data_IF_695467911412
#
_entry.id   IF_695467911412
#
_cell.length_a   1.000
_cell.length_b   1.000
_cell.length_c   1.000
_cell.angle_alpha   90.00
_cell.angle_beta   90.00
_cell.angle_gamma   90.00
#
_symmetry.space_group_name_H-M   'P 1'
#
loop_
_entity.id
_entity.type
_entity.pdbx_description
1 polymer ?
#
# COMPACT_ATOMS: atom_id res chain seq x y z
N UNK A 1 -12.12 -8.59 12.61
CA UNK A 1 -11.03 -8.58 13.41
C UNK A 1 -11.30 -7.51 14.62
N UNK A 2 -12.05 -6.33 14.59
CA UNK A 2 -12.30 -5.76 15.69
C UNK A 2 -12.71 -6.66 16.68
N UNK A 3 -13.86 -7.59 16.70
CA UNK A 3 -14.57 -8.39 17.64
C UNK A 3 -13.41 -9.07 18.37
N UNK A 4 -12.85 -10.21 17.68
CA UNK A 4 -11.38 -10.87 18.10
C UNK A 4 -10.94 -9.59 19.25
N UNK A 5 -10.64 -8.61 18.57
CA UNK A 5 -9.34 -7.86 19.77
C UNK A 5 -9.91 -7.22 20.98
N UNK A 6 -11.68 -6.74 20.86
CA UNK A 6 -12.53 -6.90 22.26
C UNK A 6 -12.31 -7.91 22.86
N UNK A 7 -12.49 -8.79 22.23
CA UNK A 7 -12.91 -10.54 23.07
C UNK A 7 -11.56 -10.82 23.75
N UNK A 8 -10.54 -10.63 23.01
CA UNK A 8 -9.15 -10.75 23.42
C UNK A 8 -8.67 -10.22 24.45
N UNK A 9 -8.79 -8.82 23.74
CA UNK A 9 -8.32 -7.54 25.11
C UNK A 9 -8.78 -7.84 26.24
N UNK A 10 -10.25 -8.11 26.43
CA UNK A 10 -11.56 -8.14 27.13
C UNK A 10 -11.20 -6.30 27.38
N UNK A 11 -11.58 -5.28 26.42
CA UNK A 11 -11.83 -3.83 26.14
C UNK A 11 -12.03 -3.42 24.90
N UNK A 12 -12.88 -2.92 24.80
CA UNK A 12 -13.75 -2.11 23.65
C UNK A 12 -12.18 -1.55 22.91
N UNK A 13 -12.36 -2.13 21.73
CA UNK A 13 -11.29 -1.63 20.92
C UNK A 13 -11.90 -0.82 19.42
N UNK A 14 -11.29 0.63 19.09
CA UNK A 14 -12.14 1.65 18.23
C UNK A 14 -11.21 1.57 16.98
N UNK A 15 -11.99 1.42 16.13
CA UNK A 15 -11.20 1.34 14.22
C UNK A 15 -10.83 3.20 14.25
N UNK A 16 -10.39 3.65 14.02
CA UNK A 16 -10.04 5.06 13.19
C UNK A 16 -9.86 5.36 12.03
N UNK A 17 -9.64 5.79 11.34
CA UNK A 17 -9.12 6.42 9.82
C UNK A 17 -9.49 8.43 9.83
N UNK A 18 -8.94 8.47 9.12
CA UNK A 18 -8.42 10.18 8.55
C UNK A 18 -8.97 10.37 7.40
N UNK A 19 -8.92 11.79 7.15
CA UNK A 19 -9.52 12.53 5.85
C UNK A 19 -8.44 12.54 5.46
N UNK A 20 -7.41 11.97 5.38
CA UNK A 20 -6.40 11.73 3.82
C UNK A 20 -4.93 11.15 4.79
N UNK A 21 -4.34 10.71 3.89
CA UNK A 21 -3.01 9.96 4.08
C UNK A 21 -1.88 11.44 4.81
N UNK A 22 -2.43 12.43 4.41
CA UNK A 22 -1.07 13.89 5.36
C UNK A 22 -1.89 13.52 6.63
N UNK A 23 -3.12 13.83 7.12
CA UNK A 23 -3.76 13.99 8.50
C UNK A 23 -3.63 12.42 9.46
N UNK A 24 -3.77 11.10 8.68
CA UNK A 24 -3.93 9.79 9.10
C UNK A 24 -1.67 10.14 9.54
N UNK A 25 -0.65 10.66 8.90
CA UNK A 25 0.55 10.36 9.27
C UNK A 25 1.00 11.58 10.33
N UNK A 26 0.31 12.55 10.46
CA UNK A 26 0.26 13.60 10.99
C UNK A 26 -0.24 12.96 12.46
N UNK A 27 -1.45 12.31 12.47
CA UNK A 27 -2.21 11.92 13.53
C UNK A 27 -0.80 10.78 14.41
N UNK A 28 -0.14 9.80 13.74
CA UNK A 28 0.06 8.97 14.10
C UNK A 28 1.72 9.45 14.38
N UNK A 29 2.49 10.71 13.98
CA UNK A 29 3.24 11.49 14.01
C UNK A 29 3.19 11.52 16.22
N UNK A 30 1.79 12.45 16.22
CA UNK A 30 1.39 12.99 17.26
C UNK A 30 1.38 12.07 18.10
N UNK A 31 1.33 10.45 18.02
CA UNK A 31 0.81 9.27 18.97
C UNK A 31 -0.76 9.20 19.17
N UNK A 32 -1.85 9.87 18.52
CA UNK A 32 -2.96 9.77 18.80
C UNK A 32 -3.44 8.04 19.00
N UNK A 33 -3.33 7.41 18.24
CA UNK A 33 -3.03 5.85 17.70
C UNK A 33 -2.14 4.89 18.60
N UNK A 34 -3.09 3.81 19.73
CA UNK A 34 -2.20 2.80 20.45
C UNK A 34 -1.32 1.95 19.29
N UNK A 35 -1.98 1.51 18.16
CA UNK A 35 -1.42 0.53 17.22
C UNK A 35 -2.10 1.42 15.54
N UNK A 36 -1.05 1.26 14.83
CA UNK A 36 -1.67 1.75 13.09
C UNK A 36 -0.98 0.54 12.22
N UNK A 37 -1.60 0.50 11.43
CA UNK A 37 -1.99 -0.49 9.73
C UNK A 37 -1.22 1.05 9.12
N UNK A 38 -0.26 0.39 8.47
CA UNK A 38 0.63 1.69 7.29
C UNK A 38 1.52 1.27 6.20
N UNK A 39 1.64 1.73 5.32
CA UNK A 39 2.35 1.70 4.65
C UNK A 39 4.16 1.57 5.06
N UNK A 40 4.83 0.21 4.23
CA UNK A 40 5.95 -0.50 5.44
C UNK A 40 7.30 1.05 5.31
N UNK A 41 7.17 1.83 4.24
CA UNK A 41 7.65 3.49 4.43
C UNK A 41 7.17 4.62 5.54
N UNK A 42 6.25 4.38 5.46
CA UNK A 42 5.85 5.31 6.95
C UNK A 42 5.79 4.69 7.98
N UNK A 43 5.62 3.20 7.89
CA UNK A 43 5.91 2.34 9.31
C UNK A 43 7.54 2.36 9.79
N UNK A 44 8.36 2.62 8.78
CA UNK A 44 9.93 2.89 8.84
C UNK A 44 10.59 4.34 9.41
N UNK A 45 9.32 5.09 8.83
CA UNK A 45 9.46 6.47 9.80
C UNK A 45 9.00 6.96 11.05
N UNK A 46 8.12 6.39 11.10
CA UNK A 46 7.71 6.24 12.71
C UNK A 46 8.41 5.22 13.48
N UNK A 47 9.19 4.35 13.34
CA UNK A 47 10.15 3.58 14.26
C UNK A 47 11.33 4.27 13.93
N UNK A 48 11.59 4.96 13.42
CA UNK A 48 13.12 5.76 13.51
C UNK A 48 13.20 7.17 14.26
N UNK A 49 11.76 7.90 13.64
CA UNK A 49 11.79 9.32 14.12
C UNK A 49 10.49 9.73 15.54
N UNK A 50 10.03 8.38 15.37
CA UNK A 50 8.50 8.48 16.63
C UNK A 50 8.71 6.84 17.80
N UNK A 51 9.66 6.15 17.31
CA UNK A 51 10.22 5.41 18.18
C UNK A 51 9.07 4.16 18.16
N UNK A 52 8.71 4.24 17.52
CA UNK A 52 7.11 3.51 17.04
C UNK A 52 8.06 1.76 17.10
N UNK A 53 7.46 0.87 17.71
CA UNK A 53 7.88 -0.55 17.75
C UNK A 53 6.58 -1.73 16.20
N UNK A 54 7.48 -2.07 15.49
CA UNK A 54 7.30 -2.93 14.42
C UNK A 54 6.36 -4.20 15.05
N UNK A 55 5.88 -4.63 15.07
CA UNK A 55 5.05 -5.72 15.53
C UNK A 55 4.65 -7.44 14.48
N UNK A 56 4.58 -6.59 13.12
CA UNK A 56 3.74 -7.49 12.35
C UNK A 56 4.01 -6.50 10.85
N UNK A 57 3.80 -7.61 10.02
CA UNK A 57 3.88 -6.97 8.28
C UNK A 57 2.92 -7.99 7.68
N UNK A 58 1.88 -7.38 6.72
CA UNK A 58 1.10 -8.51 6.21
C UNK A 58 1.92 -8.77 5.00
N UNK A 59 1.85 -10.16 4.45
CA UNK A 59 1.70 -10.66 3.78
C UNK A 59 1.13 -11.13 2.24
N UNK A 60 1.46 -11.50 1.46
CA UNK A 60 2.48 -11.46 0.57
C UNK A 60 2.90 -10.19 -0.23
N UNK A 61 4.11 -10.00 -0.01
CA UNK A 61 4.75 -8.44 -0.32
C UNK A 61 3.67 -8.06 -1.27
N UNK A 62 3.73 -6.68 -1.52
CA UNK A 62 3.07 -6.38 -2.53
C UNK A 62 3.55 -5.72 -3.95
N UNK A 63 2.95 -6.30 -4.97
CA UNK A 63 3.36 -5.83 -6.61
C UNK A 63 3.07 -4.99 -6.79
N UNK A 64 4.42 -3.78 -7.40
CA UNK A 64 4.31 -2.78 -8.23
C UNK A 64 4.08 -2.85 -9.74
N UNK A 65 3.07 -2.46 -10.23
CA UNK A 65 2.75 -2.63 -11.49
C UNK A 65 3.14 -0.91 -13.04
N UNK A 66 3.61 -1.46 -13.70
CA UNK A 66 3.25 -0.93 -14.61
C UNK A 66 2.00 -1.50 -15.82
N UNK A 67 1.33 -0.57 -15.53
CA UNK A 67 -0.16 -0.67 -16.44
C UNK A 67 -0.50 -0.03 -18.22
N UNK A 68 -1.16 -0.38 -18.94
CA UNK A 68 -1.69 0.27 -19.75
C UNK A 68 -2.91 0.28 -20.39
N UNK A 69 -3.78 1.05 -21.24
CA UNK A 69 -4.99 0.53 -21.77
C UNK A 69 -4.87 -0.59 -22.72
N UNK A 70 -5.90 -1.70 -22.94
CA UNK A 70 -6.13 -2.93 -23.34
C UNK A 70 -5.58 -2.84 -24.37
N UNK A 71 -6.34 -1.86 -25.57
CA UNK A 71 -5.55 -1.68 -26.81
C UNK A 71 -4.60 -1.22 -27.32
N UNK A 72 -3.56 -1.27 -26.54
CA UNK A 72 -2.09 -0.76 -26.10
C UNK A 72 -1.53 -1.75 -26.94
N UNK A 73 -1.01 -2.24 -27.65
CA UNK A 73 -0.71 -3.49 -28.02
C UNK A 73 0.88 -3.79 -27.74
N UNK A 74 1.53 -2.83 -28.22
CA UNK A 74 3.08 -2.17 -27.87
C UNK A 74 3.30 -1.35 -26.71
N UNK A 75 2.45 -1.77 -25.71
CA UNK A 75 2.84 -1.02 -24.52
C UNK A 75 4.47 -1.33 -23.67
N UNK A 76 4.86 -0.46 -23.27
CA UNK A 76 6.60 -0.34 -23.18
C UNK A 76 6.77 0.94 -22.20
N UNK A 77 7.64 0.98 -21.40
CA UNK A 77 8.12 1.59 -20.46
C UNK A 77 8.61 2.88 -21.41
N UNK A 78 9.20 2.98 -22.41
CA UNK A 78 9.78 3.61 -23.59
C UNK A 78 8.53 4.79 -24.16
N UNK A 79 7.48 4.42 -24.05
CA UNK A 79 6.18 4.94 -24.48
C UNK A 79 5.86 6.49 -23.89
N UNK A 80 7.05 6.12 -22.53
CA UNK A 80 6.67 7.36 -21.66
C UNK A 80 7.21 8.70 -22.66
N UNK A 81 8.28 8.94 -23.48
CA UNK A 81 9.01 10.02 -23.71
C UNK A 81 8.03 11.13 -23.98
N UNK A 82 7.93 12.20 -23.85
CA UNK A 82 7.27 13.17 -24.29
C UNK A 82 5.86 13.42 -23.86
N UNK A 83 5.65 12.06 -22.85
CA UNK A 83 3.99 11.68 -22.47
C UNK A 83 3.92 11.96 -21.31
N UNK A 84 2.85 11.66 -20.39
CA UNK A 84 2.63 11.43 -19.29
C UNK A 84 2.49 10.10 -18.67
N UNK A 85 2.50 10.04 -17.44
CA UNK A 85 2.86 8.49 -16.37
C UNK A 85 1.94 9.09 -15.48
N UNK A 86 0.91 7.96 -15.23
CA UNK A 86 -0.49 8.43 -14.07
C UNK A 86 0.07 7.70 -12.68
N UNK A 87 -0.10 8.49 -11.86
CA UNK A 87 -0.21 7.47 -10.50
C UNK A 87 -1.51 7.94 -9.76
N UNK A 88 -1.85 6.98 -8.86
CA UNK A 88 -3.16 7.64 -8.12
C UNK A 88 -3.14 7.72 -7.12
N UNK A 89 -1.56 7.39 -6.03
CA UNK A 89 -0.99 7.29 -5.36
C UNK A 89 0.07 7.89 -5.11
N UNK A 90 0.96 9.08 -5.26
CA UNK A 90 2.37 9.06 -5.05
C UNK A 90 2.87 8.87 -4.04
N UNK A 91 2.31 9.01 -2.76
CA UNK A 91 2.62 8.63 -1.45
C UNK A 91 3.09 6.80 -0.95
N UNK A 92 2.32 6.30 -2.12
CA UNK A 92 2.53 5.26 -1.97
C UNK A 92 3.71 4.89 -2.07
N UNK A 93 4.25 3.60 -1.67
CA UNK A 93 6.01 3.56 -1.83
C UNK A 93 6.02 2.49 -3.29
N UNK A 94 5.11 2.27 -3.90
CA UNK A 94 5.09 1.49 -5.41
C UNK A 94 5.35 2.42 -5.93
N UNK A 95 5.05 4.28 -6.41
CA UNK A 95 5.25 5.23 -6.53
C UNK A 95 6.88 5.00 -7.01
N UNK A 96 7.66 5.74 -5.80
CA UNK A 96 8.62 5.88 -5.72
C UNK A 96 9.62 4.63 -6.11
N UNK A 97 9.48 3.69 -6.00
CA UNK A 97 10.14 2.35 -6.20
C UNK A 97 10.09 2.16 -7.65
N UNK A 98 8.56 2.28 -8.48
CA UNK A 98 8.48 2.45 -10.03
C UNK A 98 8.89 3.33 -10.50
N UNK A 99 8.96 5.01 -10.16
CA UNK A 99 9.78 5.69 -10.77
C UNK A 99 11.80 5.47 -10.44
N UNK A 100 12.10 5.09 -9.44
CA UNK A 100 13.13 4.21 -9.45
C UNK A 100 13.56 3.21 -10.94
N UNK A 101 12.77 2.31 -10.34
CA UNK A 101 12.82 1.17 -12.04
C UNK A 101 12.62 2.18 -13.35
N UNK A 102 12.08 3.01 -13.51
CA UNK A 102 11.92 3.68 -14.92
C UNK A 102 13.45 4.78 -15.04
N UNK A 103 13.94 5.25 -14.18
CA UNK A 103 15.30 5.45 -13.94
C UNK A 103 16.31 5.04 -14.26
N UNK A 104 16.05 3.36 -13.72
CA UNK A 104 17.15 2.56 -14.46
C UNK A 104 16.92 2.02 -15.17
N UNK A 105 15.58 2.24 -16.12
CA UNK A 105 15.31 2.14 -17.60
C UNK A 105 15.74 3.41 -18.74
N UNK A 106 16.60 3.91 -18.10
CA UNK A 106 17.53 5.69 -18.71
C UNK A 106 16.03 6.64 -18.97
N UNK A 107 14.92 6.37 -18.05
CA UNK A 107 13.40 7.50 -18.15
C UNK A 107 13.52 8.25 -16.81
N UNK A 108 13.49 9.35 -17.01
CA UNK A 108 13.59 10.41 -15.85
C UNK A 108 12.25 11.14 -15.96
N UNK A 109 11.54 11.46 -14.89
CA UNK A 109 10.40 12.51 -14.70
C UNK A 109 10.54 13.31 -15.15
N UNK A 110 10.07 14.49 -15.64
CA UNK A 110 9.82 16.00 -15.89
C UNK A 110 11.28 16.43 -16.89
N UNK A 111 12.03 15.30 -17.59
CA UNK A 111 13.48 15.08 -18.35
C UNK A 111 12.21 15.01 -19.34
N UNK A 112 12.15 13.40 -19.66
CA UNK A 112 11.35 12.49 -20.24
C UNK A 112 10.14 12.23 -20.54
N UNK A 113 9.03 12.48 -19.28
CA UNK A 113 8.16 12.47 -19.36
C UNK A 113 7.43 13.39 -17.94
N UNK A 114 6.34 13.58 -18.30
CA UNK A 114 5.62 14.33 -16.67
C UNK A 114 4.66 13.37 -16.22
N UNK A 115 4.37 13.87 -14.81
CA UNK A 115 4.04 12.61 -13.69
C UNK A 115 2.63 13.51 -13.89
N UNK A 116 1.37 12.70 -14.06
CA UNK A 116 -0.12 13.31 -13.79
C UNK A 116 -0.40 12.45 -12.65
N UNK A 117 -1.30 13.05 -11.55
CA UNK A 117 -2.19 12.66 -10.69
C UNK A 117 -3.45 12.54 -11.06
N UNK A 118 -3.74 10.43 -10.45
CA UNK A 118 -4.79 10.59 -10.74
C UNK A 118 -6.01 10.80 -8.90
N UNK A 119 -6.96 11.17 -9.02
CA UNK A 119 -7.88 11.53 -7.77
C UNK A 119 -8.19 10.75 -7.41
N UNK A 120 -8.17 9.38 -7.82
CA UNK A 120 -9.15 8.10 -7.23
C UNK A 120 -8.80 6.86 -8.45
N UNK A 121 -8.78 5.93 -7.88
CA UNK A 121 -8.04 4.66 -9.21
C UNK A 121 -8.78 4.41 -9.88
N UNK A 122 -10.58 4.82 -10.15
CA UNK A 122 -11.41 5.18 -11.50
C UNK A 122 -10.59 5.99 -12.32
N UNK A 123 -10.48 7.63 -11.63
CA UNK A 123 -9.95 8.28 -12.97
C UNK A 123 -8.85 8.37 -13.08
N UNK A 124 -7.63 6.97 -12.40
CA UNK A 124 -6.50 6.31 -13.13
C UNK A 124 -6.74 5.63 -14.10
N UNK A 125 -7.94 4.87 -13.78
CA UNK A 125 -8.41 4.15 -15.15
C UNK A 125 -8.55 4.63 -16.43
N UNK A 126 -9.36 5.83 -16.18
CA UNK A 126 -9.61 6.81 -17.52
C UNK A 126 -8.89 7.65 -17.98
N UNK A 127 -7.71 7.68 -17.49
CA UNK A 127 -6.76 8.49 -18.41
C UNK A 127 -5.99 7.54 -18.42
N UNK A 128 -5.83 6.20 -18.62
CA UNK A 128 -5.07 5.13 -19.08
C UNK A 128 -5.78 4.83 -20.17
N UNK A 129 -7.30 4.95 -20.34
CA UNK A 129 -8.20 4.49 -21.17
C UNK A 129 -7.85 5.60 -22.32
N UNK A 130 -8.21 6.77 -22.23
CA UNK A 130 -8.56 7.94 -23.13
C UNK A 130 -7.30 8.36 -23.77
N UNK A 131 -5.81 7.67 -22.94
CA UNK A 131 -4.65 7.85 -23.51
C UNK A 131 -4.30 9.30 -23.53
N UNK A 132 -4.56 10.22 -22.42
CA UNK A 132 -4.14 11.16 -22.18
C UNK A 132 -2.43 10.84 -21.12
N UNK A 133 -2.03 9.68 -20.37
CA UNK A 133 -1.72 8.81 -19.68
C UNK A 133 -1.53 7.42 -20.39
N UNK A 134 -0.61 7.20 -21.51
CA UNK A 134 -0.50 5.91 -22.03
C UNK A 134 -0.23 4.67 -21.21
N UNK A 135 0.36 4.96 -19.77
CA UNK A 135 0.87 4.09 -18.80
C UNK A 135 0.78 4.62 -17.55
N UNK A 136 0.46 3.92 -16.21
CA UNK A 136 0.61 4.37 -14.86
C UNK A 136 1.56 3.34 -14.14
N UNK A 137 1.73 3.92 -13.12
CA UNK A 137 2.41 2.69 -11.96
C UNK A 137 1.51 2.62 -11.03
N UNK A 138 1.06 1.37 -10.69
CA UNK A 138 0.24 1.29 -9.36
C UNK A 138 0.66 0.10 -8.86
N UNK A 139 0.42 -0.07 -7.76
CA UNK A 139 0.03 -1.60 -7.01
C UNK A 139 -0.99 -2.33 -7.54
N UNK A 140 -0.85 -3.48 -7.19
CA UNK A 140 -1.79 -4.83 -7.28
C UNK A 140 -3.10 -4.46 -6.37
N UNK A 141 -3.11 -3.94 -5.61
CA UNK A 141 -3.88 -3.56 -4.46
C UNK A 141 -5.18 -2.25 -5.26
N UNK A 142 -4.26 -1.33 -5.85
CA UNK A 142 -5.25 -0.45 -6.66
C UNK A 142 -5.83 -0.69 -8.07
N UNK A 143 -5.24 -1.75 -8.58
CA UNK A 143 -5.55 -2.34 -9.71
C UNK A 143 -7.00 -2.73 -9.87
N UNK A 144 -7.14 -3.81 -8.15
CA UNK A 144 -7.70 -4.87 -7.62
C UNK A 144 -9.14 -3.57 -7.71
N UNK A 145 -8.75 -2.65 -7.37
CA UNK A 145 -10.02 -1.21 -6.72
C UNK A 145 -10.71 -1.00 -7.85
N UNK A 146 -10.03 -1.04 -8.98
CA UNK A 146 -10.66 -0.50 -10.23
C UNK A 146 -11.95 -1.31 -10.49
N UNK A 147 -13.34 -0.49 -10.65
CA UNK A 147 -14.47 -1.06 -11.12
C UNK A 147 -14.09 -1.82 -12.76
N UNK A 148 -14.43 -2.99 -12.52
CA UNK A 148 -14.45 -4.24 -13.08
C UNK A 148 -14.48 -4.08 -14.34
N UNK A 149 -15.60 -3.22 -14.99
CA UNK A 149 -15.54 -2.93 -16.29
C UNK A 149 -14.30 -1.94 -16.89
N UNK A 150 -14.01 -1.06 -15.95
CA UNK A 150 -12.91 -0.47 -16.42
C UNK A 150 -11.68 -1.28 -16.31
N UNK A 151 -11.44 -2.09 -15.27
CA UNK A 151 -10.52 -3.03 -15.04
C UNK A 151 -10.41 -3.85 -16.75
N UNK A 152 -11.27 -4.11 -16.98
CA UNK A 152 -11.47 -4.96 -18.32
C UNK A 152 -10.76 -4.28 -19.60
N UNK A 153 -10.50 -3.00 -19.73
CA UNK A 153 -9.81 -1.86 -20.43
C UNK A 153 -8.57 -1.62 -20.56
N UNK A 154 -8.25 -1.95 -18.89
CA UNK A 154 -6.37 -1.93 -18.77
C UNK A 154 -5.91 -2.97 -18.49
N UNK A 155 -4.64 -3.23 -18.98
CA UNK A 155 -4.20 -4.48 -18.88
C UNK A 155 -2.44 -3.93 -18.30
N UNK A 156 -2.12 -5.22 -17.22
CA UNK A 156 -1.00 -5.59 -16.64
C UNK A 156 0.45 -5.31 -17.88
N UNK A 157 1.28 -4.07 -17.94
CA UNK A 157 2.07 -4.82 -18.91
C UNK A 157 3.61 -5.21 -18.24
N UNK A 158 3.88 -4.97 -16.81
CA UNK A 158 5.00 -5.74 -16.43
C UNK A 158 4.41 -5.17 -14.84
N UNK A 159 5.28 -6.12 -14.04
CA UNK A 159 5.54 -6.07 -12.52
C UNK A 159 7.11 -5.92 -12.53
N UNK A 160 7.28 -4.68 -11.67
CA UNK A 160 8.23 -3.94 -11.76
C UNK A 160 9.13 -4.54 -10.50
N UNK A 161 8.71 -4.75 -9.62
CA UNK A 161 9.29 -5.04 -7.95
C UNK A 161 7.92 -5.36 -6.96
N UNK A 162 8.16 -6.27 -6.29
CA UNK A 162 7.70 -6.15 -4.82
C UNK A 162 7.93 -5.49 -3.90
N UNK A 163 6.93 -4.83 -3.18
CA UNK A 163 7.46 -4.04 -1.91
C UNK A 163 6.65 -4.53 -0.58
N UNK A 164 7.43 -4.05 0.68
CA UNK A 164 7.01 -4.90 1.65
C UNK A 164 5.41 -4.63 1.90
N UNK A 165 4.80 -5.47 2.65
CA UNK A 165 3.36 -5.10 2.94
C UNK A 165 3.27 -4.59 3.94
N UNK A 166 1.97 -3.98 4.13
CA UNK A 166 1.60 -3.05 5.43
C UNK A 166 2.13 -3.19 6.54
N UNK A 167 2.82 -2.61 7.33
CA UNK A 167 3.16 -2.84 8.57
C UNK A 167 2.48 -2.64 10.23
N UNK A 168 2.08 -3.30 11.02
CA UNK A 168 1.23 -3.26 12.36
C UNK A 168 2.79 -2.72 12.64
N UNK A 169 2.39 -1.44 13.61
CA UNK A 169 3.07 -0.57 14.46
C UNK A 169 2.35 -0.49 15.63
N UNK A 170 2.97 -0.58 17.21
CA UNK A 170 2.73 -0.05 17.70
C UNK A 170 3.44 1.24 18.89
N UNK A 171 2.43 1.98 19.39
CA UNK A 171 3.02 3.46 19.87
C UNK A 171 3.88 3.56 21.27
N UNK A 172 4.88 3.64 20.92
CA UNK A 172 5.66 3.54 22.11
C UNK A 172 5.45 4.04 23.78
N UNK A 173 4.18 4.59 23.83
CA UNK A 173 3.69 4.86 25.07
C UNK A 173 2.99 3.50 25.32
N UNK A 174 2.68 2.60 24.67
CA UNK A 174 2.45 1.12 25.37
C UNK A 174 3.27 0.41 26.01
N UNK A 175 3.63 -0.29 26.98
CA UNK A 175 4.15 -1.24 27.61
C UNK A 175 4.98 -2.14 26.99
N UNK A 176 5.86 -2.73 26.80
CA UNK A 176 6.68 -3.35 26.76
C UNK A 176 5.41 -4.81 26.51
N UNK A 177 4.73 -5.12 27.67
CA UNK A 177 3.67 -6.56 27.86
C UNK A 177 2.92 -5.98 26.94
N UNK A 178 2.02 -4.68 26.60
CA UNK A 178 1.13 -4.76 25.91
C UNK A 178 1.19 -5.03 24.40
N UNK A 179 2.15 -4.47 24.34
CA UNK A 179 2.89 -4.73 23.16
C UNK A 179 3.33 -5.87 22.54
N UNK A 180 3.92 -6.82 23.45
CA UNK A 180 4.02 -8.46 23.15
C UNK A 180 2.82 -9.07 23.28
N UNK A 181 1.99 -8.95 24.03
CA UNK A 181 0.62 -9.30 24.00
C UNK A 181 -0.39 -9.20 22.75
N UNK A 182 0.08 -7.85 23.03
CA UNK A 182 -0.93 -7.04 21.25
C UNK A 182 -0.15 -8.12 19.86
N UNK A 183 1.00 -8.01 19.87
CA UNK A 183 1.74 -9.27 18.38
C UNK A 183 1.70 -10.55 18.70
N UNK A 184 1.27 -11.02 20.21
CA UNK A 184 0.96 -12.80 20.05
C UNK A 184 -0.74 -12.58 19.36
N UNK A 185 -1.59 -11.39 19.31
CA UNK A 185 -3.03 -11.89 18.97
C UNK A 185 -2.71 -11.60 18.06
N UNK A 186 -2.04 -10.47 17.02
CA UNK A 186 -1.84 -10.63 15.62
C UNK A 186 -1.00 -11.64 15.07
N UNK A 187 -0.26 -12.27 15.23
CA UNK A 187 0.11 -13.76 14.78
C UNK A 187 -0.90 -14.84 14.98
N UNK A 188 -1.57 -14.87 15.84
CA UNK A 188 -2.75 -16.03 16.14
C UNK A 188 -4.18 -15.79 15.48
N UNK A 189 -4.47 -14.21 14.87
CA UNK A 189 -5.40 -13.97 14.50
C UNK A 189 -5.81 -14.82 12.69
N UNK A 190 -4.83 -14.93 12.25
CA UNK A 190 -5.43 -15.35 10.55
C UNK A 190 -5.36 -16.94 10.96
N UNK A 191 -5.48 -17.52 12.31
CA UNK A 191 -4.98 -18.97 12.69
C UNK A 191 -6.79 -18.79 12.78
N UNK A 192 -7.91 -18.33 13.14
CA UNK A 192 -8.81 -18.16 13.65
C UNK A 192 -9.92 -18.02 12.28
N UNK A 193 -11.50 -18.32 12.49
CA UNK A 193 -12.36 -18.36 11.47
C UNK A 193 -12.39 -16.61 10.92
N UNK A 194 -12.07 -16.31 11.61
CA UNK A 194 -12.94 -14.26 11.50
C UNK A 194 -11.04 -13.78 10.63
N UNK A 195 -10.38 -14.77 10.85
CA UNK A 195 -8.92 -14.22 10.30
C UNK A 195 -9.03 -14.78 8.98
N UNK A 196 -9.00 -16.21 9.01
CA UNK A 196 -9.59 -16.29 7.52
C UNK A 196 -9.95 -15.96 6.79
N UNK A 197 -11.45 -15.65 6.61
CA UNK A 197 -12.46 -14.86 6.08
C UNK A 197 -11.83 -13.23 6.11
N UNK A 198 -11.57 -13.07 7.03
CA UNK A 198 -10.41 -11.42 6.98
C UNK A 198 -9.31 -11.05 5.70
N UNK A 199 -8.68 -12.56 5.59
CA UNK A 199 -7.52 -12.76 4.46
C UNK A 199 -8.10 -12.67 3.26
N UNK A 200 -8.96 -13.90 3.16
CA UNK A 200 -9.36 -14.02 1.77
C UNK A 200 -9.83 -12.82 1.06
N UNK A 201 -10.45 -11.79 1.91
CA UNK A 201 -11.42 -10.52 0.99
C UNK A 201 -10.03 -9.77 0.78
N UNK A 202 -9.24 -9.76 1.54
CA UNK A 202 -7.80 -8.69 1.66
C UNK A 202 -6.87 -9.14 0.56
N UNK A 203 -6.69 -9.95 0.07
CA UNK A 203 -5.88 -10.48 -0.59
C UNK A 203 -4.46 -10.57 0.27
N UNK A 204 -4.20 -10.44 1.30
CA UNK A 204 -3.03 -11.20 2.27
C UNK A 204 -3.73 -12.18 2.82
N UNK A 205 -2.60 -13.01 3.31
CA UNK A 205 -2.64 -14.63 4.16
C UNK A 205 -2.19 -14.21 5.16
N UNK A 206 -1.44 -13.65 6.03
CA UNK A 206 -0.79 -13.98 7.67
C UNK A 206 0.18 -12.87 7.55
N UNK A 207 0.44 -12.79 8.79
CA UNK A 207 1.16 -11.74 9.89
C UNK A 207 2.73 -12.29 10.06
N UNK A 208 3.57 -12.51 9.24
CA UNK A 208 5.07 -13.09 9.84
C UNK A 208 5.61 -12.68 10.86
N UNK A 209 6.42 -12.98 11.90
CA UNK A 209 7.10 -12.05 12.61
C UNK A 209 7.96 -10.92 11.65
N UNK A 210 7.98 -9.58 12.66
CA UNK A 210 8.81 -8.65 12.16
C UNK A 210 10.43 -9.59 12.11
N UNK A 211 11.26 -9.22 11.54
CA UNK A 211 12.38 -9.98 11.61
C UNK A 211 13.15 -9.01 11.54
N UNK A 212 14.34 -8.33 12.23
CA UNK A 212 15.04 -6.96 11.95
C UNK A 212 16.60 -7.60 11.03
N UNK A 213 16.12 -7.00 10.26
CA UNK A 213 17.26 -7.17 8.97
C UNK A 213 18.65 -6.07 9.27
#
# INVERSE_FOLDING_TARGET
MRAYFDSELKRKVEIATAADFRAFSTATMRGDYQLVVTAANVGRVNQIDGKWTPLAIYEPAIPGLLVAGAANTNASAEQLKGKSLALANPQSLVAPVGLKWLREQGLHADRDFKITRAGNDDSLGTLIRTGEAPLAIMSMGEFRAIGEEMRKQIKIVTEFAKVPGFWVIANPKLSAAEQQRVKALLLQFPKTDDGKKFFSLSGFFEYPRYQRG
#
